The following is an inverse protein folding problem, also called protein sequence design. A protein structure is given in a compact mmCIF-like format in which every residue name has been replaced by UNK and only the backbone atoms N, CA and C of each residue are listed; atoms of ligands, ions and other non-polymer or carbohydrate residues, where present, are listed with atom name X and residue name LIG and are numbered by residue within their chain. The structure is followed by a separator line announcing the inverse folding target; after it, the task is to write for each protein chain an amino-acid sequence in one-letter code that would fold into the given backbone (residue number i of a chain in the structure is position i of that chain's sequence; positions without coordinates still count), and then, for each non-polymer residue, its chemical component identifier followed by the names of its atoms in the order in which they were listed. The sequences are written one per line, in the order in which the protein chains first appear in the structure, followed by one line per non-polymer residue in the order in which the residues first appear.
data_IF_493663885891
#
_entry.id   IF_493663885891
#
_cell.length_a   1.000
_cell.length_b   1.000
_cell.length_c   1.000
_cell.angle_alpha   90.00
_cell.angle_beta   90.00
_cell.angle_gamma   90.00
#
_symmetry.space_group_name_H-M   'P 1'
#
loop_
_entity.id
_entity.type
_entity.pdbx_description
1 polymer ?
#
# COMPACT_ATOMS: atom_id res chain seq x y z
N UNK A 1 -5.92 4.37 13.00
CA UNK A 1 -6.44 4.21 12.29
C UNK A 1 -5.67 4.05 11.42
N UNK A 2 -4.42 3.70 11.18
CA UNK A 2 -3.22 3.07 10.48
C UNK A 2 -3.01 1.63 11.18
N UNK A 3 -3.36 1.24 12.52
CA UNK A 3 -2.98 0.01 13.55
C UNK A 3 -4.82 -1.10 13.05
N UNK A 4 -5.42 -0.29 12.48
CA UNK A 4 -6.89 -1.04 12.25
C UNK A 4 -6.82 -1.43 10.54
N UNK A 5 -6.39 -0.64 9.65
CA UNK A 5 -6.10 -1.50 8.28
C UNK A 5 -4.92 -1.88 7.67
N UNK A 6 -3.78 -2.31 8.72
CA UNK A 6 -2.76 -2.91 8.94
C UNK A 6 -2.09 -3.34 9.63
N UNK A 7 -2.53 -4.81 9.83
CA UNK A 7 -1.95 -5.44 10.64
C UNK A 7 -0.13 -5.04 10.99
N UNK A 8 0.44 -5.08 10.34
CA UNK A 8 1.81 -4.51 10.39
C UNK A 8 1.73 -3.39 11.17
N UNK A 9 1.06 -2.39 11.18
CA UNK A 9 0.99 -1.22 12.23
C UNK A 9 1.04 -1.60 13.16
N UNK A 10 0.25 -2.55 12.99
CA UNK A 10 -0.51 -3.15 14.59
C UNK A 10 -0.08 -3.52 15.41
N UNK A 11 1.48 -4.73 14.87
CA UNK A 11 1.89 -5.03 15.46
C UNK A 11 3.39 -4.37 15.90
N UNK A 12 3.82 -3.03 14.98
CA UNK A 12 4.40 -2.01 15.18
C UNK A 12 4.42 -1.61 16.30
N UNK A 13 3.25 -0.84 16.37
CA UNK A 13 2.41 0.21 17.56
C UNK A 13 2.35 -0.82 18.84
N UNK A 14 1.35 -2.00 18.86
CA UNK A 14 0.90 -2.95 19.90
C UNK A 14 1.79 -3.95 20.17
N UNK A 15 2.60 -4.27 18.95
CA UNK A 15 3.34 -5.74 19.76
C UNK A 15 4.68 -5.63 20.73
N UNK A 16 5.26 -6.55 21.13
CA UNK A 16 6.30 -6.62 22.06
C UNK A 16 7.47 -6.47 21.35
N UNK A 17 7.71 -5.69 20.92
CA UNK A 17 8.92 -5.06 20.15
C UNK A 17 9.22 -3.80 20.69
N UNK A 18 10.46 -3.18 20.44
CA UNK A 18 11.31 -1.87 21.41
C UNK A 18 10.68 -0.98 20.56
N UNK A 19 9.89 -0.95 19.65
CA UNK A 19 8.92 0.50 19.02
C UNK A 19 7.97 0.25 19.91
N UNK A 20 7.56 -0.48 21.10
CA UNK A 20 6.42 0.16 21.55
C UNK A 20 6.48 1.23 22.66
N UNK A 21 7.34 1.50 22.95
CA UNK A 21 7.78 2.23 23.70
C UNK A 21 8.26 3.89 23.58
N UNK A 22 8.81 3.90 22.21
CA UNK A 22 9.19 4.62 21.14
C UNK A 22 8.11 5.91 20.90
N UNK A 23 8.68 6.78 21.34
CA UNK A 23 7.61 7.92 21.07
C UNK A 23 7.64 8.48 19.20
N UNK A 24 8.52 7.87 18.34
CA UNK A 24 8.89 8.37 17.30
C UNK A 24 9.78 6.45 16.17
N UNK A 25 8.61 6.21 15.81
CA UNK A 25 9.64 4.92 14.58
C UNK A 25 9.97 5.24 12.89
N UNK A 26 11.43 5.12 13.18
CA UNK A 26 12.12 5.31 11.88
C UNK A 26 11.47 4.30 10.66
N UNK A 27 10.82 4.74 9.71
CA UNK A 27 10.66 4.21 8.46
C UNK A 27 11.79 3.69 7.18
N UNK A 28 12.63 3.22 7.22
CA UNK A 28 13.84 2.88 6.47
C UNK A 28 13.95 3.04 4.87
N UNK A 29 12.97 2.03 5.10
CA UNK A 29 13.12 1.99 3.34
C UNK A 29 11.51 2.54 3.04
N UNK A 30 10.96 3.89 2.98
CA UNK A 30 9.48 4.32 2.62
C UNK A 30 10.11 5.64 1.90
N UNK A 31 10.58 5.93 0.78
CA UNK A 31 9.89 7.59 0.39
C UNK A 31 9.35 8.32 1.15
N UNK A 32 9.48 9.28 2.10
CA UNK A 32 8.37 10.05 2.73
C UNK A 32 7.05 10.62 2.25
N UNK A 33 7.35 10.95 0.38
CA UNK A 33 6.31 11.33 -0.27
C UNK A 33 5.16 10.62 -0.38
N UNK A 34 6.22 9.65 -1.39
CA UNK A 34 5.15 8.13 -1.23
C UNK A 34 4.57 7.44 -0.64
N UNK A 35 4.42 7.93 1.02
CA UNK A 35 3.90 7.50 2.66
C UNK A 35 2.88 8.77 2.97
N UNK A 36 3.23 9.68 2.47
CA UNK A 36 2.14 10.67 2.52
C UNK A 36 0.98 10.65 1.93
N UNK A 37 1.50 10.23 0.40
CA UNK A 37 0.51 9.43 -0.79
C UNK A 37 -0.14 8.35 -0.37
N UNK A 38 0.27 7.55 0.26
CA UNK A 38 -0.17 6.82 0.81
C UNK A 38 -1.44 6.75 1.62
N UNK A 39 -1.06 7.41 3.01
CA UNK A 39 -2.01 8.16 3.68
C UNK A 39 -3.01 9.59 3.25
N UNK A 40 -2.54 10.15 2.28
CA UNK A 40 -3.91 10.57 1.97
C UNK A 40 -4.84 9.50 1.06
N UNK A 41 -4.87 8.43 1.04
CA UNK A 41 -5.48 7.61 0.12
C UNK A 41 -6.13 6.61 1.21
N UNK A 42 -6.02 6.37 2.81
CA UNK A 42 -5.90 5.42 3.63
C UNK A 42 -7.27 6.61 4.68
N UNK A 43 -6.67 7.49 4.66
CA UNK A 43 -7.66 9.05 5.17
C UNK A 43 -8.66 9.48 4.43
N UNK A 44 -9.85 9.60 4.56
CA UNK A 44 -10.66 10.33 3.57
C UNK A 44 -10.51 11.68 2.92
N UNK A 45 -9.28 11.88 2.79
CA UNK A 45 -8.88 12.82 1.59
C UNK A 45 -8.92 12.28 0.54
N UNK A 46 -9.25 13.52 -0.66
CA UNK A 46 -9.87 12.79 -2.07
C UNK A 46 -8.68 12.15 -2.72
N UNK A 47 -7.71 11.59 -2.32
CA UNK A 47 -6.45 11.51 -3.58
C UNK A 47 -7.00 10.17 -4.25
N UNK A 48 -6.90 10.25 -5.52
CA UNK A 48 -7.45 9.53 -6.46
C UNK A 48 -6.05 8.54 -7.09
N UNK A 49 -6.40 7.65 -6.85
CA UNK A 49 -5.34 6.90 -7.44
C UNK A 49 -4.72 6.78 -9.40
N UNK A 50 -3.75 7.10 -9.61
CA UNK A 50 -3.60 7.45 -11.35
C UNK A 50 -2.33 6.15 -11.10
N UNK A 51 -1.95 6.43 -12.57
CA UNK A 51 -0.95 5.41 -13.57
C UNK A 51 0.63 5.81 -12.20
N UNK A 52 0.53 7.47 -11.76
CA UNK A 52 1.92 7.62 -11.53
C UNK A 52 1.99 7.44 -9.96
N UNK A 53 1.15 7.11 -9.42
CA UNK A 53 0.83 6.48 -7.85
C UNK A 53 0.59 4.97 -7.52
N UNK A 54 -0.22 4.81 -8.36
CA UNK A 54 -0.53 2.94 -8.42
C UNK A 54 0.68 2.05 -7.85
N UNK A 55 1.79 2.36 -8.54
CA UNK A 55 3.27 1.46 -8.54
C UNK A 55 3.69 1.51 -7.23
N UNK A 56 4.08 3.06 -6.68
CA UNK A 56 4.33 2.88 -5.15
C UNK A 56 3.02 2.93 -3.95
N UNK A 57 1.89 3.17 -4.62
CA UNK A 57 0.21 2.51 -3.38
C UNK A 57 0.51 1.17 -3.54
N UNK A 58 0.89 0.45 -4.48
CA UNK A 58 0.97 -0.88 -4.59
C UNK A 58 2.06 -1.81 -3.61
N UNK A 59 3.40 -0.77 -3.71
CA UNK A 59 4.16 -1.66 -2.84
C UNK A 59 4.34 -1.54 -1.57
N UNK A 60 3.68 -0.24 -1.45
CA UNK A 60 3.56 0.02 -0.24
C UNK A 60 2.69 -0.84 0.79
N UNK A 61 1.40 -0.59 0.19
CA UNK A 61 0.40 -1.51 0.26
C UNK A 61 0.18 -2.87 0.90
N UNK A 62 1.23 -3.37 -0.25
CA UNK A 62 1.80 -4.46 0.10
C UNK A 62 3.10 -5.16 1.39
N UNK A 63 3.78 -4.16 1.15
CA UNK A 63 4.44 -4.07 2.25
C UNK A 63 3.64 -3.67 4.05
N UNK A 64 2.87 -2.80 3.83
CA UNK A 64 2.23 -2.76 4.97
C UNK A 64 0.83 -3.78 5.30
N UNK A 65 0.58 -4.29 4.47
CA UNK A 65 -0.28 -5.59 4.27
C UNK A 65 -2.02 -4.57 4.48
N UNK A 66 -1.75 -3.92 3.38
CA UNK A 66 -3.43 -2.84 3.85
C UNK A 66 -4.15 -3.46 2.21
N UNK A 67 -4.57 -4.46 2.70
CA UNK A 67 -5.42 -5.03 1.55
C UNK A 67 -6.30 -3.68 0.96
N UNK A 68 -7.22 -2.63 1.99
CA UNK A 68 -8.22 -1.68 1.83
C UNK A 68 -7.43 -0.78 0.08
N UNK A 69 -6.39 -0.71 0.11
CA UNK A 69 -5.51 -0.07 -1.24
C UNK A 69 -5.29 -1.08 -1.90
N UNK A 70 -4.83 -2.26 -1.71
CA UNK A 70 -4.35 -3.02 -2.72
C UNK A 70 -5.83 -3.85 -3.51
N UNK A 71 -6.89 -3.87 -2.80
CA UNK A 71 -8.40 -3.98 -3.88
C UNK A 71 -8.21 -2.42 -4.75
N UNK A 72 -8.12 -1.79 -4.13
CA UNK A 72 -8.46 -0.17 -5.27
C UNK A 72 -7.02 -0.05 -6.16
N UNK A 73 -6.20 -0.64 -5.71
CA UNK A 73 -5.12 -0.32 -6.91
C UNK A 73 -5.24 -1.90 -8.04
N UNK A 74 -5.64 -2.57 -7.75
CA UNK A 74 -5.98 -3.93 -8.35
C UNK A 74 -7.33 -3.43 -9.72
N UNK A 75 -8.38 -2.76 -8.94
CA UNK A 75 -9.18 -2.36 -9.57
C UNK A 75 -9.10 -1.05 -10.22
N UNK A 76 -8.13 -0.20 -10.48
CA UNK A 76 -7.62 0.36 -10.73
C UNK A 76 -7.08 0.06 -12.10
N UNK A 77 -5.83 -0.81 -11.85
CA UNK A 77 -5.17 -1.79 -12.77
C UNK A 77 -6.19 -2.47 -13.64
N UNK A 78 -7.39 -2.99 -13.37
CA UNK A 78 -8.30 -3.53 -14.26
C UNK A 78 -9.21 -2.91 -15.22
N UNK A 79 -9.66 -1.75 -14.30
CA UNK A 79 -10.49 -0.70 -14.82
C UNK A 79 -9.63 0.55 -15.87
N UNK A 80 -9.00 1.18 -15.50
CA UNK A 80 -8.45 2.59 -15.68
C UNK A 80 -7.21 2.41 -16.45
N UNK A 81 -5.86 1.54 -15.93
CA UNK A 81 -4.93 1.69 -16.34
C UNK A 81 -4.49 0.86 -17.73
N UNK A 82 -3.17 1.71 -18.53
CA UNK A 82 -3.19 1.86 -19.57
C UNK A 82 -1.97 0.30 -20.11
N UNK A 83 -2.01 0.18 -18.46
CA UNK A 83 -0.62 -1.09 -18.26
C UNK A 83 -1.13 -2.50 -19.45
N UNK A 84 -0.28 -2.57 -20.10
CA UNK A 84 -0.36 -4.51 -20.95
C UNK A 84 -0.47 -5.04 -20.01
N UNK A 85 -1.40 -6.27 -20.82
CA UNK A 85 -1.65 -8.13 -20.53
C UNK A 85 0.16 -8.08 -19.71
N UNK A 86 1.28 -8.21 -20.32
CA UNK A 86 2.84 -8.49 -20.18
C UNK A 86 2.50 -7.96 -18.64
N UNK A 87 2.73 -6.39 -18.18
CA UNK A 87 2.58 -5.67 -17.20
C UNK A 87 1.64 -6.78 -16.16
N UNK A 88 0.50 -6.35 -16.30
CA UNK A 88 -0.59 -7.16 -15.36
C UNK A 88 -0.30 -8.46 -14.62
N UNK A 89 0.11 -9.32 -15.66
CA UNK A 89 0.68 -10.54 -15.64
C UNK A 89 2.10 -10.50 -14.24
N UNK A 90 2.82 -9.64 -15.19
CA UNK A 90 4.32 -9.41 -14.23
C UNK A 90 3.94 -8.95 -12.83
N UNK A 91 2.98 -7.95 -12.49
CA UNK A 91 2.42 -7.27 -11.37
C UNK A 91 1.77 -8.09 -10.22
N UNK A 92 0.59 -8.99 -11.13
CA UNK A 92 0.27 -9.76 -10.87
C UNK A 92 1.18 -11.29 -9.85
N UNK A 93 1.75 -11.53 -10.61
CA UNK A 93 3.23 -12.81 -9.95
C UNK A 93 3.70 -11.79 -9.00
N UNK A 94 4.07 -10.55 -9.23
CA UNK A 94 5.26 -9.80 -8.60
C UNK A 94 4.69 -9.77 -7.23
N UNK A 95 3.49 -9.83 -6.98
CA UNK A 95 2.75 -9.25 -5.58
C UNK A 95 1.63 -9.80 -5.47
N UNK A 96 1.76 -11.29 -5.71
CA UNK A 96 0.95 -12.52 -5.70
C UNK A 96 -0.90 -11.68 -5.71
N UNK A 97 -1.10 -11.02 -6.61
CA UNK A 97 -2.52 -10.93 -6.92
C UNK A 97 -3.23 -11.77 -7.71
N UNK A 98 -4.04 -12.00 -6.96
CA UNK A 98 -5.11 -13.35 -7.66
C UNK A 98 -6.07 -12.83 -8.25
N UNK A 99 -6.62 -11.41 -8.12
CA UNK A 99 -7.76 -10.89 -9.00
C UNK A 99 -7.46 -10.37 -10.44
N UNK A 100 -6.10 -10.82 -10.89
CA UNK A 100 -5.16 -9.99 -11.93
C UNK A 100 -4.22 -11.04 -13.06
N UNK A 101 -4.93 -12.51 -12.12
CA UNK A 101 -4.51 -13.56 -12.66
C UNK A 101 -5.09 -13.95 -13.96
#
# INVERSE_FOLDING_TARGET
YLSIHSPVFNAMFYGDFVERNATEIELKDVDRKEFVGLLKVIYPSSAKITDANAGYLLKLSHQFQITMILDRVEEFFINDSYLSVADKLRISDQYNLTDLQ
#
